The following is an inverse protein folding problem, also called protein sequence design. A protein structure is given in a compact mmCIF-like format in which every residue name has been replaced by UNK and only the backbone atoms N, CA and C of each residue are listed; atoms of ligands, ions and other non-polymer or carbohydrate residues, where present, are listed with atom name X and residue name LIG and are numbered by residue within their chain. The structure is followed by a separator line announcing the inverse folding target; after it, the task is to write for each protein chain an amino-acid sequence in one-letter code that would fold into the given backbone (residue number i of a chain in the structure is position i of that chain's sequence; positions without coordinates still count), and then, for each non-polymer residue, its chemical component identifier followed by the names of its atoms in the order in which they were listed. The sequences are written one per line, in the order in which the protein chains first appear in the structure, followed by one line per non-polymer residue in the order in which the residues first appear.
data_IF_594080568394
#
_entry.id   IF_594080568394
#
_cell.length_a   1.000
_cell.length_b   1.000
_cell.length_c   1.000
_cell.angle_alpha   90.00
_cell.angle_beta   90.00
_cell.angle_gamma   90.00
#
_symmetry.space_group_name_H-M   'P 1'
#
loop_
_entity.id
_entity.type
_entity.pdbx_description
1 polymer ?
#
# COMPACT_ATOMS: atom_id res chain seq x y z
N UNK A 1 0.89 -4.25 10.58
CA UNK A 1 0.17 -5.65 10.48
C UNK A 1 -0.51 -5.17 9.61
N UNK A 2 -1.36 -4.30 9.26
CA UNK A 2 -2.54 -4.28 8.17
C UNK A 2 -2.10 -4.77 6.79
N UNK A 3 -1.09 -4.20 6.30
CA UNK A 3 -0.14 -3.93 4.74
C UNK A 3 0.32 -4.93 4.63
N UNK A 4 0.91 -5.96 5.78
CA UNK A 4 1.34 -7.21 5.22
C UNK A 4 0.06 -8.16 4.89
N UNK A 5 -1.05 -7.86 5.93
CA UNK A 5 -1.85 -8.77 5.23
C UNK A 5 -2.90 -8.63 4.27
N UNK A 6 -2.89 -7.50 3.68
CA UNK A 6 -3.51 -6.95 2.30
C UNK A 6 -2.56 -7.40 1.14
N UNK A 7 -0.95 -7.73 1.84
CA UNK A 7 -0.30 -7.86 0.88
C UNK A 7 -0.42 -9.33 0.75
N UNK A 8 -0.63 -10.01 1.40
CA UNK A 8 -0.58 -11.90 1.45
C UNK A 8 -1.84 -12.16 0.92
N UNK A 9 -3.30 -11.23 1.53
CA UNK A 9 -4.46 -11.51 0.15
C UNK A 9 -4.72 -11.38 -1.21
N UNK A 10 -3.90 -9.72 -1.33
CA UNK A 10 -3.64 -9.73 -2.92
C UNK A 10 -3.11 -10.59 -3.67
N UNK A 11 -1.15 -11.41 -3.06
CA UNK A 11 -0.55 -12.00 -3.64
C UNK A 11 -1.51 -13.61 -3.56
N UNK A 12 -2.35 -14.54 -3.22
CA UNK A 12 -3.08 -15.20 -3.00
C UNK A 12 -3.97 -14.94 -4.39
N UNK A 13 -4.79 -13.76 -4.15
CA UNK A 13 -5.48 -13.80 -5.48
C UNK A 13 -5.21 -13.98 -6.87
N UNK A 14 -3.68 -12.81 -6.73
CA UNK A 14 -3.02 -12.92 -8.31
C UNK A 14 -2.13 -14.19 -8.24
N UNK A 15 -1.94 -15.04 -7.50
CA UNK A 15 -1.59 -16.68 -7.56
C UNK A 15 0.16 -16.14 -7.88
N UNK A 16 0.43 -15.14 -6.67
CA UNK A 16 1.94 -14.62 -7.25
C UNK A 16 2.46 -14.62 -5.31
N UNK A 17 3.57 -14.52 -5.29
CA UNK A 17 4.65 -14.56 -4.10
C UNK A 17 4.08 -12.96 -3.33
N UNK A 18 4.21 -12.06 -2.42
CA UNK A 18 4.07 -11.27 -1.73
C UNK A 18 4.87 -10.49 -1.99
N UNK A 19 6.17 -10.75 -2.44
CA UNK A 19 7.38 -9.96 -2.58
C UNK A 19 7.04 -9.42 -3.76
N UNK A 20 6.01 -9.91 -5.27
CA UNK A 20 6.00 -9.52 -6.43
C UNK A 20 5.14 -8.59 -6.23
N UNK A 21 4.29 -8.34 -5.29
CA UNK A 21 3.09 -7.36 -4.80
C UNK A 21 3.88 -6.12 -4.48
N UNK A 22 4.33 -5.90 -3.44
CA UNK A 22 5.18 -4.79 -3.00
C UNK A 22 6.47 -5.85 -1.84
N UNK A 23 7.86 -5.31 -2.32
CA UNK A 23 8.80 -5.64 -1.45
C UNK A 23 9.00 -5.11 0.40
N UNK A 24 9.27 -6.21 0.78
CA UNK A 24 9.33 -5.79 1.93
C UNK A 24 10.02 -4.56 3.10
N UNK A 25 10.99 -3.91 1.91
CA UNK A 25 11.60 -2.43 2.34
C UNK A 25 10.07 -1.57 1.95
N UNK A 26 9.88 -1.87 0.98
CA UNK A 26 8.57 -0.95 0.38
C UNK A 26 7.36 -0.74 1.58
N UNK A 27 7.09 -2.06 2.33
CA UNK A 27 6.50 -1.76 3.14
C UNK A 27 6.53 -1.33 4.61
N UNK A 28 8.15 -1.22 5.06
CA UNK A 28 8.66 -0.55 5.63
C UNK A 28 8.46 0.92 5.79
N UNK A 29 9.09 1.30 4.24
CA UNK A 29 9.07 2.64 4.38
C UNK A 29 7.38 3.57 3.99
N UNK A 30 6.60 2.80 3.56
CA UNK A 30 5.11 3.09 3.47
C UNK A 30 4.42 3.29 5.17
N UNK A 31 4.98 2.53 5.72
CA UNK A 31 4.37 2.31 7.46
C UNK A 31 5.21 3.36 7.99
N UNK A 32 6.51 3.78 7.65
CA UNK A 32 7.03 4.86 8.69
C UNK A 32 6.97 6.71 7.78
N UNK A 33 5.87 6.32 6.48
CA UNK A 33 6.22 7.74 5.83
C UNK A 33 4.95 8.28 5.79
N UNK A 34 4.12 7.01 5.93
CA UNK A 34 2.47 7.29 5.52
C UNK A 34 1.91 8.03 4.71
N UNK A 35 1.84 7.67 3.34
CA UNK A 35 1.73 8.79 2.41
C UNK A 35 0.43 8.86 2.54
N UNK A 36 0.10 10.11 1.61
CA UNK A 36 -1.49 10.21 1.76
C UNK A 36 -2.11 10.86 0.27
N UNK A 37 -0.87 10.38 -1.06
CA UNK A 37 -1.24 10.76 -1.92
C UNK A 37 -0.64 9.53 -2.94
N UNK A 38 -1.16 9.37 -4.09
CA UNK A 38 -0.51 8.68 -4.84
C UNK A 38 0.90 8.88 -5.49
N UNK A 39 1.03 10.12 -5.93
CA UNK A 39 2.50 11.12 -6.04
C UNK A 39 3.33 10.70 -4.75
N UNK A 40 2.96 11.13 -3.61
CA UNK A 40 4.04 10.56 -2.37
C UNK A 40 4.31 8.83 -2.37
N UNK A 41 3.35 8.19 -2.48
CA UNK A 41 3.17 6.59 -2.41
C UNK A 41 4.32 6.31 -4.06
N UNK A 42 4.21 7.35 -4.88
CA UNK A 42 5.07 6.41 -6.16
C UNK A 42 6.48 6.77 -6.17
N UNK A 43 6.71 8.19 -5.08
CA UNK A 43 8.17 8.32 -4.58
C UNK A 43 8.90 7.21 -3.82
N UNK A 44 8.36 6.45 -3.53
CA UNK A 44 8.80 5.44 -2.36
C UNK A 44 9.34 4.62 -3.09
N UNK A 45 10.98 3.71 -2.52
CA UNK A 45 11.73 3.02 -3.68
C UNK A 45 11.03 1.67 -3.62
N UNK A 46 11.12 1.42 -4.96
CA UNK A 46 10.52 -0.25 -5.28
C UNK A 46 9.27 -0.19 -5.09
N UNK A 47 8.75 0.98 -5.36
CA UNK A 47 7.21 1.24 -5.66
C UNK A 47 6.92 1.39 -7.22
N UNK A 48 7.22 2.84 -7.27
CA UNK A 48 6.94 3.73 -8.71
C UNK A 48 5.58 4.17 -8.89
N UNK A 49 5.36 4.16 -10.56
CA UNK A 49 4.33 4.66 -10.98
C UNK A 49 3.42 3.50 -11.46
N UNK A 50 4.20 2.30 -11.27
CA UNK A 50 3.25 1.11 -11.75
C UNK A 50 2.94 0.53 -10.49
N UNK A 51 3.14 -0.01 -10.07
CA UNK A 51 2.91 -0.10 -8.15
C UNK A 51 1.78 0.96 -8.13
N UNK A 52 1.93 1.86 -8.10
CA UNK A 52 1.26 3.24 -7.45
C UNK A 52 0.10 3.21 -8.26
N UNK A 53 -0.09 3.05 -9.63
CA UNK A 53 -1.34 2.92 -10.52
C UNK A 53 -1.97 1.30 -10.05
N UNK A 54 -1.00 0.51 -9.93
CA UNK A 54 -2.22 -0.77 -9.67
C UNK A 54 -2.60 -1.06 -7.73
N UNK A 55 -2.36 -0.82 -7.79
CA UNK A 55 -2.10 -0.96 -5.49
C UNK A 55 -2.19 0.47 -4.69
N UNK A 56 -2.00 1.69 -5.60
CA UNK A 56 -2.16 2.82 -4.72
C UNK A 56 -3.06 3.48 -3.69
N UNK A 57 -4.30 3.41 -4.53
CA UNK A 57 -5.64 3.11 -4.18
C UNK A 57 -6.13 2.85 -3.24
N UNK A 58 -6.30 1.40 -2.63
CA UNK A 58 -6.11 0.47 -1.68
C UNK A 58 -5.06 0.74 -0.75
N UNK A 59 -3.89 0.56 -0.39
CA UNK A 59 -2.85 1.51 0.03
C UNK A 59 -3.26 2.56 0.52
N UNK A 60 -3.31 3.55 0.16
CA UNK A 60 -3.74 4.83 0.90
C UNK A 60 -5.26 4.55 1.76
N UNK A 61 -6.30 4.06 1.20
CA UNK A 61 -7.23 3.58 2.06
C UNK A 61 -7.02 2.39 3.34
N UNK A 62 -6.03 1.83 2.88
CA UNK A 62 -5.69 1.01 4.34
C UNK A 62 -4.42 1.73 5.12
N UNK A 63 -4.00 3.13 4.86
CA UNK A 63 -3.13 4.30 5.88
C UNK A 63 -4.46 5.13 6.01
N UNK A 64 -5.51 6.07 5.48
CA UNK A 64 -6.38 6.25 6.12
C UNK A 64 -6.81 5.78 6.97
N UNK A 65 -7.61 4.51 7.01
CA UNK A 65 -8.28 3.46 8.08
C UNK A 65 -7.51 3.69 9.34
N UNK A 66 -6.30 3.36 8.81
CA UNK A 66 -4.97 3.15 10.17
C UNK A 66 -5.02 4.29 11.10
N UNK A 67 -5.36 5.57 10.20
CA UNK A 67 -4.90 6.93 11.01
C UNK A 67 -6.38 7.34 11.78
N UNK A 68 -7.42 6.64 11.44
CA UNK A 68 -9.14 7.25 11.45
C UNK A 68 -9.46 7.85 10.37
N UNK A 69 -9.01 8.12 9.29
CA UNK A 69 -9.68 9.29 8.71
C UNK A 69 -10.68 9.14 8.19
N UNK A 70 -11.93 7.23 8.57
CA UNK A 70 -12.14 6.65 7.92
C UNK A 70 -13.83 6.97 7.94
N UNK A 71 -14.11 8.01 8.46
CA UNK A 71 -15.72 8.02 8.55
C UNK A 71 -16.37 9.49 8.34
N UNK A 72 -15.23 10.00 7.23
CA UNK A 72 -16.07 11.51 6.92
C UNK A 72 -16.19 11.36 4.82
N UNK A 73 -16.82 10.07 4.53
CA UNK A 73 -18.09 10.48 3.30
C UNK A 73 -18.59 9.52 3.16
N UNK A 74 -19.77 9.72 3.44
CA UNK A 74 -20.81 9.30 3.00
C UNK A 74 -21.41 10.51 2.42
#
# INVERSE_FOLDING_TARGET
AKLLEWRKQTAEVKKLIGYHIISDQAIVDISARLPKTLTQLSKIKNIGEGKTATYGEEILRLIRRYLGEGELLF
#
